data_IF_377772007299
#
_entry.id   IF_377772007299
#
_cell.length_a   1.000
_cell.length_b   1.000
_cell.length_c   1.000
_cell.angle_alpha   90.00
_cell.angle_beta   90.00
_cell.angle_gamma   90.00
#
_symmetry.space_group_name_H-M   'P 1'
#
loop_
_entity.id
_entity.type
_entity.pdbx_description
1 polymer ?
#
# COMPACT_ATOMS: atom_id res chain seq x y z
N UNK A 1 19.39 -24.46 -30.89
CA UNK A 1 17.62 -24.79 -30.85
C UNK A 1 16.91 -25.07 -29.43
N UNK A 2 18.06 -25.90 -28.51
CA UNK A 2 17.82 -26.20 -27.29
C UNK A 2 17.44 -24.65 -26.36
N UNK A 3 18.03 -23.87 -26.26
CA UNK A 3 17.78 -22.65 -25.41
C UNK A 3 16.67 -22.24 -25.95
N UNK A 4 15.97 -21.88 -26.81
CA UNK A 4 15.07 -21.50 -27.48
C UNK A 4 13.75 -21.82 -26.68
N UNK A 5 13.45 -23.16 -26.96
CA UNK A 5 12.44 -24.03 -26.66
C UNK A 5 12.44 -23.96 -24.80
N UNK A 6 13.38 -24.01 -23.81
CA UNK A 6 13.78 -23.68 -22.69
C UNK A 6 12.79 -21.89 -22.36
N UNK A 7 13.41 -21.21 -23.45
CA UNK A 7 12.67 -19.93 -22.67
C UNK A 7 11.11 -19.21 -23.21
N UNK A 8 10.60 -20.48 -23.92
CA UNK A 8 9.79 -20.52 -24.28
C UNK A 8 8.58 -21.31 -23.32
N UNK A 9 8.73 -22.48 -23.22
CA UNK A 9 8.03 -23.47 -21.93
C UNK A 9 8.09 -22.46 -20.92
N UNK A 10 9.07 -21.69 -20.23
CA UNK A 10 9.05 -21.13 -19.36
C UNK A 10 7.77 -19.76 -18.87
N UNK A 11 7.68 -18.83 -20.39
CA UNK A 11 6.68 -18.14 -20.36
C UNK A 11 5.91 -18.72 -21.02
N UNK A 12 5.53 -19.51 -20.97
CA UNK A 12 4.09 -20.59 -21.34
C UNK A 12 3.67 -20.60 -20.04
N UNK A 13 5.01 -21.18 -19.22
CA UNK A 13 4.51 -21.39 -17.65
C UNK A 13 3.97 -20.03 -16.66
N UNK A 14 4.43 -19.18 -17.41
CA UNK A 14 4.32 -18.05 -16.81
C UNK A 14 2.78 -16.84 -16.64
N UNK A 15 2.07 -17.69 -18.17
CA UNK A 15 0.98 -17.38 -18.36
C UNK A 15 -0.31 -18.94 -17.50
N UNK A 16 0.40 -19.36 -16.79
CA UNK A 16 -0.80 -20.22 -16.13
C UNK A 16 -0.22 -20.40 -14.62
N UNK A 17 -0.16 -18.81 -13.85
CA UNK A 17 0.21 -18.50 -12.35
C UNK A 17 -1.08 -19.70 -11.67
N UNK A 18 -0.50 -21.01 -11.38
CA UNK A 18 -1.62 -21.38 -10.91
C UNK A 18 -1.16 -21.74 -9.03
N UNK A 19 -0.08 -21.37 -8.84
CA UNK A 19 0.43 -21.37 -7.36
C UNK A 19 0.71 -19.92 -7.00
N UNK A 20 -0.01 -19.17 -6.17
CA UNK A 20 0.12 -18.04 -6.18
C UNK A 20 0.74 -17.82 -4.54
N UNK A 21 1.19 -16.97 -4.69
CA UNK A 21 1.82 -16.25 -3.44
C UNK A 21 1.57 -14.89 -3.05
N UNK A 22 0.32 -14.77 -1.55
CA UNK A 22 -0.22 -13.34 -1.73
C UNK A 22 0.27 -13.32 -0.47
N UNK A 23 1.23 -11.58 -0.29
CA UNK A 23 2.34 -11.03 0.16
C UNK A 23 1.45 -9.61 0.55
N UNK A 24 1.51 -10.09 2.16
CA UNK A 24 1.39 -8.53 2.72
C UNK A 24 2.66 -7.60 3.10
N UNK A 25 2.51 -6.95 2.52
CA UNK A 25 3.98 -5.77 2.75
C UNK A 25 4.29 -4.96 4.25
N UNK A 26 5.21 -5.00 5.17
CA UNK A 26 5.22 -4.00 5.80
C UNK A 26 6.44 -3.45 6.02
N UNK A 27 7.22 -2.28 5.62
CA UNK A 27 8.33 -1.81 4.84
C UNK A 27 8.81 -1.26 6.23
N UNK A 28 8.44 -0.59 7.26
CA UNK A 28 9.09 -0.23 8.84
C UNK A 28 8.92 -1.12 10.01
N UNK A 29 7.83 -2.53 9.34
CA UNK A 29 8.37 -3.32 10.67
C UNK A 29 7.36 -2.87 11.69
N UNK A 30 6.08 -2.31 11.60
CA UNK A 30 5.78 -2.37 12.38
C UNK A 30 4.95 -3.34 13.20
N UNK A 31 4.39 -4.21 12.37
CA UNK A 31 3.77 -5.89 13.08
C UNK A 31 5.08 -6.24 13.94
N UNK A 32 6.31 -5.95 13.80
CA UNK A 32 7.25 -6.54 14.69
C UNK A 32 7.93 -5.60 15.57
N UNK A 33 7.65 -4.35 15.63
CA UNK A 33 7.77 -3.24 16.88
C UNK A 33 6.82 -3.24 17.31
N UNK A 34 5.43 -3.23 16.95
CA UNK A 34 4.36 -2.38 17.98
C UNK A 34 3.77 -3.92 18.50
N UNK A 35 3.65 -5.00 17.97
CA UNK A 35 2.76 -5.98 17.55
C UNK A 35 3.89 -7.35 18.85
N UNK A 36 5.47 -6.89 18.28
CA UNK A 36 6.01 -7.98 18.45
C UNK A 36 6.21 -9.35 17.80
N UNK A 37 5.87 -9.29 16.97
CA UNK A 37 5.73 -10.04 16.07
C UNK A 37 6.79 -11.13 14.94
N UNK A 38 7.37 -11.77 15.18
CA UNK A 38 8.15 -12.61 14.23
C UNK A 38 7.82 -12.70 12.83
N UNK A 39 8.37 -12.20 11.52
CA UNK A 39 8.09 -12.20 10.55
C UNK A 39 9.33 -13.00 9.75
N UNK A 40 9.26 -13.51 8.81
CA UNK A 40 8.24 -13.73 7.82
C UNK A 40 6.62 -15.10 8.93
N UNK A 41 5.47 -14.09 8.76
CA UNK A 41 4.39 -15.02 9.04
C UNK A 41 3.75 -15.16 7.84
N UNK A 42 3.41 -17.14 7.95
CA UNK A 42 3.00 -18.06 7.15
C UNK A 42 1.95 -18.62 7.53
N UNK A 43 0.81 -18.63 6.56
CA UNK A 43 -0.39 -19.41 6.68
C UNK A 43 -1.83 -18.18 7.13
N UNK A 44 -2.74 -18.63 6.78
CA UNK A 44 -4.18 -18.23 6.92
C UNK A 44 -4.68 -17.66 8.37
N UNK A 45 -4.46 -18.98 9.18
CA UNK A 45 -4.45 -18.53 10.63
C UNK A 45 -3.26 -17.66 11.25
N UNK A 46 -2.16 -17.73 11.23
CA UNK A 46 -1.16 -17.11 11.58
C UNK A 46 -1.30 -15.68 11.29
N UNK A 47 -1.49 -15.19 10.08
CA UNK A 47 -2.22 -13.94 9.65
C UNK A 47 -3.04 -13.06 10.22
N UNK A 48 -4.26 -14.23 10.61
CA UNK A 48 -4.92 -13.64 11.51
C UNK A 48 -4.82 -13.32 12.82
N UNK A 49 -4.12 -14.24 13.76
CA UNK A 49 -3.62 -13.72 14.64
C UNK A 49 -2.34 -12.39 14.74
N UNK A 50 -1.73 -12.36 13.91
CA UNK A 50 -1.00 -10.98 13.70
C UNK A 50 -2.08 -9.88 13.46
N UNK A 51 -2.54 -9.86 12.39
CA UNK A 51 -3.96 -8.85 12.62
C UNK A 51 -4.11 -8.45 13.96
N UNK A 52 -5.01 -9.71 13.95
CA UNK A 52 -5.73 -9.14 15.59
C UNK A 52 -4.98 -8.37 16.75
N UNK A 53 -3.32 -9.18 16.35
CA UNK A 53 -2.60 -8.53 17.71
C UNK A 53 -2.12 -7.22 17.50
N UNK A 54 -2.23 -6.85 15.81
CA UNK A 54 -1.43 -5.78 15.65
C UNK A 54 -2.45 -4.82 15.93
N UNK A 55 -4.10 -4.92 15.46
CA UNK A 55 -5.11 -4.08 15.71
C UNK A 55 -5.28 -4.04 16.88
N UNK A 56 -4.85 -4.73 18.21
CA UNK A 56 -5.26 -4.68 19.26
C UNK A 56 -4.31 -3.49 20.34
N UNK A 57 -2.95 -3.40 19.57
CA UNK A 57 -1.99 -2.70 20.00
C UNK A 57 -1.91 -1.30 19.64
N UNK A 58 -1.99 -1.38 18.25
CA UNK A 58 -2.19 0.21 17.27
C UNK A 58 -3.50 0.05 16.54
N UNK A 59 -4.75 0.03 17.25
CA UNK A 59 -6.02 0.26 16.23
C UNK A 59 -6.20 1.41 15.16
N UNK A 60 -5.41 2.52 15.02
CA UNK A 60 -5.36 3.45 13.98
C UNK A 60 -4.26 3.52 12.83
N UNK A 61 -3.17 1.89 13.08
CA UNK A 61 -2.74 1.52 12.08
C UNK A 61 -3.16 0.94 10.63
N UNK A 62 -2.76 1.34 9.64
CA UNK A 62 -3.34 0.69 8.22
C UNK A 62 -3.06 -1.11 8.21
N UNK A 63 -1.55 -0.89 8.28
CA UNK A 63 -1.13 -2.78 8.29
C UNK A 63 -2.11 -3.59 8.56
N UNK A 64 -2.64 -3.57 10.16
CA UNK A 64 -3.65 -4.79 10.44
C UNK A 64 -4.60 -4.99 9.31
N UNK A 65 -5.32 -3.61 8.96
CA UNK A 65 -6.78 -4.11 7.45
C UNK A 65 -5.56 -4.33 6.81
N UNK A 66 -4.39 -4.04 6.34
CA UNK A 66 -3.41 -4.82 5.19
C UNK A 66 -3.90 -6.52 5.06
N UNK A 67 -3.20 -6.85 6.19
CA UNK A 67 -3.34 -8.53 6.83
C UNK A 67 -4.39 -8.68 6.45
N UNK A 68 -5.63 -7.84 6.87
CA UNK A 68 -6.79 -8.69 6.82
C UNK A 68 -7.37 -8.82 5.00
N UNK A 69 -7.19 -7.77 4.11
CA UNK A 69 -6.80 -7.91 3.23
C UNK A 69 -6.23 -8.96 2.23
N UNK A 70 -4.80 -9.37 3.10
CA UNK A 70 -4.26 -10.61 2.14
C UNK A 70 -4.90 -11.65 2.42
N UNK A 71 -5.84 -12.10 3.78
CA UNK A 71 -6.09 -13.04 4.05
C UNK A 71 -7.63 -12.99 3.00
N UNK A 72 -8.06 -12.29 3.10
CA UNK A 72 -9.50 -12.10 1.78
C UNK A 72 -9.09 -12.72 0.87
N UNK A 73 -7.73 -11.82 0.44
CA UNK A 73 -7.61 -11.86 -1.37
C UNK A 73 -6.83 -13.59 -1.06
N UNK A 74 -6.66 -14.23 -0.53
CA UNK A 74 -6.16 -15.81 -0.19
C UNK A 74 -7.24 -16.53 -0.12
N UNK A 75 -8.35 -16.30 0.30
CA UNK A 75 -9.47 -16.79 0.27
C UNK A 75 -10.41 -16.93 -0.89
N UNK A 76 -10.71 -16.00 -1.52
CA UNK A 76 -10.79 -15.40 -2.53
C UNK A 76 -10.79 -16.13 -3.56
N UNK A 77 -8.96 -16.19 -4.22
CA UNK A 77 -8.11 -17.05 -5.26
C UNK A 77 -8.26 -18.77 -4.53
N UNK A 78 -8.41 -19.23 -3.20
CA UNK A 78 -8.48 -20.65 -3.31
C UNK A 78 -10.08 -20.83 -3.49
N UNK A 79 -10.88 -19.67 -3.19
CA UNK A 79 -12.15 -20.41 -3.71
C UNK A 79 -12.75 -20.53 -5.34
N UNK A 80 -11.66 -19.70 -5.96
CA UNK A 80 -11.67 -19.68 -7.88
C UNK A 80 -10.55 -21.11 -7.88
N UNK A 81 -10.37 -21.69 -7.39
CA UNK A 81 -9.35 -23.06 -7.49
C UNK A 81 -7.70 -22.86 -7.62
N UNK A 82 -7.15 -21.38 -6.70
CA UNK A 82 -5.56 -21.40 -7.11
C UNK A 82 -5.08 -22.48 -5.79
N UNK A 83 -4.05 -22.60 -6.30
CA UNK A 83 -3.01 -22.81 -5.07
C UNK A 83 -2.32 -21.78 -4.42
N UNK A 84 -2.83 -21.50 -3.30
CA UNK A 84 -2.18 -20.40 -2.62
C UNK A 84 -2.02 -20.64 -1.21
N UNK A 85 -0.87 -19.70 -0.77
CA UNK A 85 -0.42 -19.67 0.06
C UNK A 85 -0.42 -18.38 1.05
N UNK A 86 -0.66 -17.24 2.02
CA UNK A 86 -0.50 -16.19 2.04
C UNK A 86 0.73 -15.74 3.46
N UNK A 87 0.99 -14.97 3.24
CA UNK A 87 2.26 -14.36 4.32
C UNK A 87 2.34 -13.04 4.66
N UNK A 88 2.56 -12.77 5.72
CA UNK A 88 2.65 -10.82 5.85
C UNK A 88 4.40 -10.92 6.08
N UNK A 89 5.45 -10.14 5.44
CA UNK A 89 6.60 -10.37 5.47
C UNK A 89 6.87 -8.90 5.88
N UNK A 90 8.10 -8.36 6.96
CA UNK A 90 8.39 -7.33 6.90
C UNK A 90 9.35 -6.81 6.70
N UNK A 91 10.21 -5.27 6.30
CA UNK A 91 11.33 -4.37 6.48
C UNK A 91 11.96 -4.42 7.81
N UNK A 92 12.87 -3.15 8.34
CA UNK A 92 13.37 -3.31 9.39
C UNK A 92 12.78 -1.37 9.70
N UNK A 93 12.49 -1.16 10.74
CA UNK A 93 12.27 -0.06 11.45
C UNK A 93 12.69 1.69 10.43
N UNK A 94 14.31 1.02 9.94
CA UNK A 94 14.58 2.62 9.61
C UNK A 94 14.43 2.52 8.07
N UNK A 95 14.02 1.39 7.25
CA UNK A 95 13.44 0.95 6.38
C UNK A 95 14.87 1.13 5.31
N UNK A 96 14.68 1.35 3.96
CA UNK A 96 15.81 1.54 2.86
C UNK A 96 16.27 -0.04 2.46
N UNK A 97 17.92 0.51 1.68
CA UNK A 97 18.27 -1.07 1.82
C UNK A 97 18.28 -1.95 2.70
N UNK A 98 18.26 -1.97 3.70
CA UNK A 98 18.05 -3.38 4.34
C UNK A 98 16.61 -3.90 4.87
N UNK A 99 15.34 -2.66 4.60
CA UNK A 99 14.58 -3.39 4.96
C UNK A 99 14.11 -4.33 3.62
N UNK A 100 15.02 -3.95 2.40
CA UNK A 100 14.26 -4.45 1.10
C UNK A 100 14.92 -5.62 1.03
N UNK A 101 16.04 -5.70 1.79
CA UNK A 101 17.22 -7.32 1.51
C UNK A 101 16.36 -8.19 2.57
N UNK A 102 15.52 -7.93 3.70
CA UNK A 102 14.93 -8.32 4.76
C UNK A 102 14.12 -9.00 4.33
N UNK A 103 12.88 -8.66 3.50
CA UNK A 103 11.92 -8.71 2.74
C UNK A 103 11.99 -9.42 1.68
N UNK A 104 12.47 -9.08 1.01
CA UNK A 104 13.62 -10.48 -0.45
C UNK A 104 14.10 -11.97 0.71
N UNK A 105 14.65 -11.72 1.71
CA UNK A 105 14.95 -13.32 2.23
C UNK A 105 13.81 -13.87 2.90
N UNK A 106 12.82 -12.48 3.38
CA UNK A 106 11.81 -13.70 4.17
C UNK A 106 11.29 -14.16 2.94
N UNK A 107 10.89 -14.08 1.72
CA UNK A 107 9.67 -14.20 0.78
C UNK A 107 10.82 -15.58 -0.08
N UNK A 108 12.37 -15.30 -0.19
CA UNK A 108 12.85 -16.41 -0.62
C UNK A 108 12.93 -17.48 0.82
N UNK A 109 12.62 -17.80 2.08
CA UNK A 109 12.42 -18.76 2.75
C UNK A 109 11.02 -19.03 2.64
N UNK A 110 10.09 -18.12 2.40
CA UNK A 110 8.76 -19.09 2.21
C UNK A 110 8.87 -20.01 1.17
N UNK A 111 9.47 -19.20 -0.13
CA UNK A 111 9.45 -20.03 -1.12
C UNK A 111 10.28 -21.27 -1.81
N UNK A 112 11.14 -21.45 -0.39
CA UNK A 112 11.60 -22.97 -0.27
C UNK A 112 10.52 -24.00 -0.19
N UNK A 113 9.88 -23.53 0.94
CA UNK A 113 8.63 -24.46 1.11
C UNK A 113 7.69 -24.15 0.40
N UNK A 114 7.05 -23.33 -0.09
CA UNK A 114 6.12 -22.93 -1.27
C UNK A 114 6.35 -22.68 -2.26
N UNK A 115 6.44 -23.53 -3.35
CA UNK A 115 7.39 -23.22 -4.50
C UNK A 115 6.05 -22.40 -5.56
N UNK A 116 5.82 -21.31 -5.52
CA UNK A 116 4.74 -20.21 -6.05
C UNK A 116 5.64 -20.03 -7.76
N UNK A 117 4.55 -19.70 -8.06
CA UNK A 117 4.84 -19.65 -9.60
C UNK A 117 4.58 -17.55 -9.88
N UNK A 118 3.76 -17.34 -8.99
CA UNK A 118 3.22 -15.65 -9.04
C UNK A 118 2.78 -15.04 -7.61
N UNK A 119 3.32 -13.84 -7.69
CA UNK A 119 2.76 -12.96 -6.68
C UNK A 119 1.61 -11.97 -6.42
N UNK A 120 0.97 -12.03 -5.59
CA UNK A 120 -0.09 -11.11 -5.04
C UNK A 120 -0.03 -10.17 -4.10
N UNK A 121 0.75 -8.83 -4.51
CA UNK A 121 1.24 -7.61 -3.50
C UNK A 121 0.04 -7.49 -2.88
N UNK A 122 0.02 -7.15 -1.75
CA UNK A 122 -0.94 -6.25 -0.84
C UNK A 122 -0.39 -5.49 -0.08
N UNK A 123 -0.61 -3.79 -0.11
CA UNK A 123 -0.34 -2.50 0.30
C UNK A 123 -1.48 -2.00 1.17
N UNK A 124 -1.31 -0.97 1.94
CA UNK A 124 -1.63 0.10 2.03
C UNK A 124 -1.18 1.37 1.86
N UNK A 125 -0.10 1.59 0.90
CA UNK A 125 0.36 2.67 0.95
C UNK A 125 1.35 2.52 -0.31
N UNK A 126 2.19 3.98 -0.53
CA UNK A 126 3.32 4.02 -1.49
C UNK A 126 5.03 3.79 -1.38
N UNK A 127 5.01 3.10 -0.16
CA UNK A 127 6.13 3.05 0.59
C UNK A 127 6.54 1.54 0.66
N UNK A 128 5.59 0.48 0.97
CA UNK A 128 5.53 -0.43 0.60
C UNK A 128 5.66 -1.16 -0.59
N UNK A 129 4.72 -0.27 -1.70
CA UNK A 129 5.01 -0.45 -3.32
C UNK A 129 6.56 -0.33 -4.16
N UNK A 130 7.02 0.98 -2.98
CA UNK A 130 8.44 0.57 -3.47
C UNK A 130 9.32 -0.80 -3.81
N UNK A 131 8.78 -1.76 -2.75
CA UNK A 131 9.61 -2.92 -3.06
C UNK A 131 8.99 -4.18 -3.88
N UNK A 132 8.04 -3.76 -4.34
CA UNK A 132 7.45 -4.73 -5.63
C UNK A 132 8.53 -5.01 -6.58
N UNK A 133 9.60 -4.05 -6.96
CA UNK A 133 10.70 -4.54 -8.40
C UNK A 133 12.03 -5.34 -7.33
N UNK A 134 12.11 -5.10 -6.19
CA UNK A 134 12.82 -6.24 -5.25
C UNK A 134 12.16 -7.65 -5.38
N UNK A 135 10.77 -7.63 -4.96
CA UNK A 135 10.23 -9.17 -5.23
C UNK A 135 10.38 -9.41 -6.71
N UNK A 136 9.95 -8.66 -7.23
CA UNK A 136 9.83 -9.36 -8.88
C UNK A 136 11.11 -9.74 -9.66
N UNK A 137 12.25 -9.79 -8.67
CA UNK A 137 13.80 -9.90 -9.04
C UNK A 137 13.60 -11.89 -8.83
N UNK A 138 12.35 -12.16 -7.48
CA UNK A 138 12.38 -13.70 -7.30
C UNK A 138 11.29 -14.07 -7.56
N UNK A 139 10.06 -13.50 -7.95
CA UNK A 139 8.84 -14.03 -8.39
C UNK A 139 7.91 -13.45 -8.85
N UNK A 140 7.49 -13.42 -9.98
CA UNK A 140 6.97 -13.41 -11.17
C UNK A 140 5.48 -12.33 -10.29
N UNK A 141 5.13 -10.96 -10.43
CA UNK A 141 4.25 -10.51 -9.65
C UNK A 141 2.63 -10.90 -10.59
N UNK A 142 2.14 -11.18 -10.31
CA UNK A 142 0.75 -10.97 -10.67
C UNK A 142 -0.61 -9.98 -11.25
N UNK A 143 -0.54 -9.67 -9.43
CA UNK A 143 -1.29 -8.50 -9.28
C UNK A 143 -0.79 -7.37 -8.10
N UNK A 144 -1.54 -6.53 -8.11
CA UNK A 144 -0.41 -5.82 -7.01
C UNK A 144 -2.12 -5.05 -6.70
N UNK A 145 -2.82 -5.20 -5.46
CA UNK A 145 -4.02 -5.09 -4.60
C UNK A 145 -3.69 -4.05 -3.55
N UNK A 146 -3.88 -2.32 -3.90
CA UNK A 146 -4.01 -1.44 -2.93
C UNK A 146 -5.18 -1.93 -1.98
N UNK A 147 -5.00 -1.25 -0.58
CA UNK A 147 -5.35 -1.57 0.23
C UNK A 147 -6.54 0.14 0.49
N UNK A 148 -7.14 1.30 0.33
CA UNK A 148 -7.30 2.35 0.97
C UNK A 148 -8.33 2.72 1.85
N UNK A 149 -7.43 2.69 3.57
CA UNK A 149 -8.33 2.63 4.47
C UNK A 149 -9.10 4.24 4.41
N UNK A 150 -10.83 3.97 4.37
CA UNK A 150 -11.52 5.14 4.79
C UNK A 150 -11.88 5.54 6.11
N UNK A 151 -11.53 6.63 6.21
CA UNK A 151 -11.56 7.69 7.29
C UNK A 151 -12.82 8.70 7.20
N UNK A 152 -13.82 8.81 8.05
CA UNK A 152 -14.82 9.27 7.53
C UNK A 152 -15.23 10.48 8.08
N UNK A 153 -15.10 10.67 9.10
CA UNK A 153 -15.09 11.58 10.45
C UNK A 153 -14.04 12.82 10.42
N UNK A 154 -12.62 13.06 9.83
CA UNK A 154 -12.10 14.30 10.13
C UNK A 154 -12.03 14.94 8.71
N UNK A 155 -12.25 14.57 7.55
CA UNK A 155 -12.99 14.72 6.28
C UNK A 155 -14.26 15.72 6.10
N UNK A 156 -15.36 15.33 6.92
CA UNK A 156 -16.13 16.11 7.09
C UNK A 156 -16.58 17.11 7.73
N UNK A 157 -15.52 17.36 8.92
CA UNK A 157 -14.96 18.72 10.26
C UNK A 157 -14.18 19.43 9.31
N UNK A 158 -13.29 18.77 8.67
CA UNK A 158 -12.15 19.58 8.10
C UNK A 158 -12.94 20.47 6.79
N UNK A 159 -14.08 19.91 6.06
CA UNK A 159 -14.93 20.64 4.66
C UNK A 159 -15.86 21.22 5.85
N UNK A 160 -16.39 21.31 7.21
CA UNK A 160 -17.18 22.39 7.73
C UNK A 160 -16.39 23.14 8.02
N UNK A 161 -15.04 23.23 8.26
CA UNK A 161 -14.42 24.04 8.58
C UNK A 161 -13.50 24.97 7.66
N UNK A 162 -13.14 24.41 6.42
CA UNK A 162 -13.08 25.09 5.15
C UNK A 162 -14.11 25.87 4.62
N UNK A 163 -15.51 25.16 4.89
CA UNK A 163 -16.63 26.30 4.57
C UNK A 163 -16.92 27.55 5.15
N UNK A 164 -16.51 26.98 6.67
CA UNK A 164 -16.62 28.12 7.40
C UNK A 164 -16.06 29.45 7.18
N UNK A 165 -14.51 28.94 7.13
CA UNK A 165 -13.73 30.04 6.66
C UNK A 165 -13.91 30.95 5.39
N UNK A 166 -14.50 29.91 4.29
CA UNK A 166 -14.77 30.66 3.23
C UNK A 166 -16.19 31.10 2.92
N UNK A 167 -16.49 30.89 3.92
CA UNK A 167 -17.85 31.75 4.22
C UNK A 167 -17.66 33.34 5.31
N UNK A 168 -16.37 32.95 5.94
CA UNK A 168 -16.02 34.11 6.45
C UNK A 168 -15.60 35.34 5.30
N UNK A 169 -14.72 34.48 4.41
CA UNK A 169 -14.20 35.45 3.53
C UNK A 169 -14.90 35.80 2.47
N UNK A 170 -16.52 35.58 2.17
CA UNK A 170 -17.25 36.10 1.38
C UNK A 170 -18.22 36.98 2.31
N UNK A 171 -18.50 36.84 3.28
CA UNK A 171 -19.65 37.55 4.09
C UNK A 171 -19.44 38.32 5.50
N UNK A 172 -17.97 38.24 5.82
CA UNK A 172 -17.12 39.00 7.07
C UNK A 172 -16.65 39.92 6.18
N UNK A 173 -16.72 41.52 6.29
CA UNK A 173 -16.45 42.68 5.61
C UNK A 173 -15.20 43.13 6.02
N UNK A 174 -14.75 42.66 7.15
CA UNK A 174 -13.62 42.79 7.82
C UNK A 174 -12.27 41.60 6.84
N UNK A 175 -12.89 40.38 6.70
CA UNK A 175 -11.53 38.94 6.13
C UNK A 175 -11.97 39.52 5.06
N UNK A 176 -13.02 40.01 4.02
CA UNK A 176 -13.10 39.78 2.76
C UNK A 176 -12.27 40.93 2.42
N UNK A 177 -11.92 41.68 2.90
CA UNK A 177 -11.29 43.16 2.59
C UNK A 177 -9.60 42.67 2.28
N UNK A 178 -9.35 42.02 3.46
CA UNK A 178 -7.64 41.33 3.36
C UNK A 178 -7.51 40.48 2.50
N UNK A 179 -8.19 39.33 2.50
CA UNK A 179 -8.39 37.98 1.59
C UNK A 179 -8.81 38.68 -0.15
N UNK A 180 -9.61 39.05 -0.24
CA UNK A 180 -9.92 39.56 -1.64
C UNK A 180 -9.47 41.31 -2.42
N UNK A 181 -9.74 42.55 -1.14
CA UNK A 181 -9.45 43.57 -1.74
C UNK A 181 -7.93 43.89 -1.79
N UNK A 182 -7.06 43.66 -1.34
CA UNK A 182 -5.55 43.43 -1.80
C UNK A 182 -4.90 42.44 -2.69
N UNK A 183 -5.18 41.21 -3.07
CA UNK A 183 -4.78 40.95 -3.83
C UNK A 183 -5.73 41.19 -5.51
N UNK A 184 -7.37 41.52 -5.06
CA UNK A 184 -8.00 41.78 -6.00
C UNK A 184 -7.52 42.78 -6.67
N UNK A 185 -7.24 43.67 -6.01
CA UNK A 185 -6.96 45.19 -6.58
C UNK A 185 -5.13 44.48 -7.38
N UNK A 186 -4.17 44.37 -6.96
CA UNK A 186 -3.29 43.90 -6.97
C UNK A 186 -3.46 43.24 -8.28
N UNK A 187 -4.45 42.26 -9.10
CA UNK A 187 -4.60 41.61 -10.24
C UNK A 187 -5.32 42.52 -10.92
N UNK A 188 -6.21 42.97 -10.57
CA UNK A 188 -6.63 44.49 -11.90
C UNK A 188 -5.66 45.36 -11.75
N UNK A 189 -4.73 45.66 -11.00
CA UNK A 189 -3.85 46.58 -12.05
C UNK A 189 -3.11 45.77 -12.74
N UNK A 190 -2.27 44.37 -12.63
CA UNK A 190 -1.93 43.42 -13.46
C UNK A 190 -2.55 43.42 -14.52
N UNK A 191 -3.70 42.88 -14.66
CA UNK A 191 -4.21 42.78 -15.45
C UNK A 191 -4.66 43.98 -16.47
N UNK A 192 -4.99 45.01 -15.61
CA UNK A 192 -4.89 46.14 -16.74
C UNK A 192 -3.67 46.40 -17.57
N UNK A 193 -2.29 46.55 -16.48
CA UNK A 193 -0.98 46.22 -17.43
C UNK A 193 -0.53 45.42 -18.61
N UNK A 194 -1.36 44.06 -18.42
CA UNK A 194 -1.24 43.31 -19.54
C UNK A 194 -1.89 43.76 -20.73
N UNK A 195 -2.84 44.56 -20.92
CA UNK A 195 -3.88 45.00 -22.01
C UNK A 195 -3.01 46.05 -22.52
N UNK A 196 -2.16 46.76 -22.32
CA UNK A 196 -1.31 47.85 -22.52
C UNK A 196 -0.17 48.17 -22.60
N UNK A 197 0.47 46.68 -22.48
CA UNK A 197 1.79 46.34 -23.38
C UNK A 197 1.08 45.60 -24.56
#
# INVERSE_FOLDING_TARGET
MSQQSDKVEKDVNASSANRLLVICIDRDNDVGEKAGISTPVIGRDACIEAAQRLALEDPEDADSNSIFAAIKTYEDLISKGYQVEVITVAGVKDRGVQADEKILSETRKVLENFAANGAVIVSDGEDDESVIPVIQNVLPVVSVQRVVMKVSRSVEYSYAVFGKYLKMIAYDSKYSKFFLGVPGILLLIGGIATVFD
#
